data_IF_397189120052
#
_entry.id   IF_397189120052
#
_cell.length_a   1.000
_cell.length_b   1.000
_cell.length_c   1.000
_cell.angle_alpha   90.00
_cell.angle_beta   90.00
_cell.angle_gamma   90.00
#
_symmetry.space_group_name_H-M   'P 1'
#
loop_
_entity.id
_entity.type
_entity.pdbx_description
1 polymer ?
#
# COMPACT_ATOMS: atom_id res chain seq x y z
N UNK A 1 0.47 20.00 6.56
CA UNK A 1 0.06 19.02 7.28
C UNK A 1 -1.83 18.83 5.87
N UNK A 2 -2.58 19.15 5.86
CA UNK A 2 -3.71 19.17 4.86
C UNK A 2 -2.74 18.60 3.24
N UNK A 3 -2.21 19.85 2.89
CA UNK A 3 -1.11 19.55 1.62
C UNK A 3 -0.52 18.04 1.88
N UNK A 4 -0.13 17.87 2.53
CA UNK A 4 0.88 16.58 2.64
C UNK A 4 -0.03 15.16 2.43
N UNK A 5 -1.33 15.59 3.41
CA UNK A 5 -1.82 14.28 2.89
C UNK A 5 -2.70 14.22 1.97
N UNK A 6 -3.37 15.29 1.05
CA UNK A 6 -3.44 15.16 -0.24
C UNK A 6 -2.49 14.60 -1.33
N UNK A 7 -1.64 14.89 -1.47
CA UNK A 7 -0.15 14.73 -1.76
C UNK A 7 0.17 13.00 -1.51
N UNK A 8 0.00 12.66 -0.27
CA UNK A 8 0.37 11.33 -0.15
C UNK A 8 -1.24 10.94 -0.47
N UNK A 9 -2.42 10.92 -0.70
CA UNK A 9 -3.52 10.02 -0.90
C UNK A 9 -3.40 10.08 -2.95
N UNK A 10 -3.14 11.29 -3.10
CA UNK A 10 -2.64 11.52 -4.77
C UNK A 10 -1.74 10.70 -5.01
N UNK A 11 -0.90 10.49 -4.90
CA UNK A 11 0.53 9.47 -5.32
C UNK A 11 -0.17 7.85 -5.28
N UNK A 12 -1.01 7.75 -3.87
CA UNK A 12 -1.36 6.49 -3.78
C UNK A 12 -2.32 5.85 -4.65
N UNK A 13 -3.24 6.99 -4.96
CA UNK A 13 -4.28 6.60 -6.05
C UNK A 13 -3.50 6.20 -7.06
N UNK A 14 -2.41 6.81 -7.89
CA UNK A 14 -1.22 6.29 -9.15
C UNK A 14 -0.88 5.10 -9.10
N UNK A 15 -1.23 4.38 -8.27
CA UNK A 15 -0.86 2.98 -8.24
C UNK A 15 -2.14 2.08 -8.11
N UNK A 16 -2.48 1.25 -9.95
CA UNK A 16 -3.13 0.76 -10.01
C UNK A 16 -3.60 -0.94 -9.48
N UNK A 17 -3.99 -0.50 -8.56
CA UNK A 17 -3.74 -1.96 -7.64
C UNK A 17 -4.74 -2.63 -7.28
N UNK A 18 -5.66 -3.17 -9.03
CA UNK A 18 -6.86 -2.79 -9.23
C UNK A 18 -6.41 -4.59 -8.80
N UNK A 19 -7.66 -5.27 -8.16
CA UNK A 19 -7.72 -6.85 -7.72
C UNK A 19 -9.34 -7.05 -8.11
N UNK A 20 -9.08 -8.52 -9.45
CA UNK A 20 -8.26 -9.16 -9.69
C UNK A 20 -7.87 -8.26 -10.77
N UNK A 21 -6.48 -8.48 -11.04
CA UNK A 21 -5.61 -9.90 -11.11
C UNK A 21 -4.47 -9.51 -9.82
N UNK A 22 -4.65 -8.09 -9.27
CA UNK A 22 -3.53 -7.74 -8.24
C UNK A 22 -2.21 -7.45 -8.93
N UNK A 23 -2.69 -5.68 -9.42
CA UNK A 23 -1.36 -4.79 -10.38
C UNK A 23 -0.65 -4.22 -9.43
N UNK A 24 0.60 -3.67 -9.52
CA UNK A 24 1.11 -2.55 -8.90
C UNK A 24 1.36 -2.96 -7.24
N UNK A 25 1.20 -3.83 -6.63
CA UNK A 25 0.87 -4.63 -5.09
C UNK A 25 2.53 -3.95 -4.62
N UNK A 26 3.46 -4.24 -5.43
CA UNK A 26 5.11 -4.01 -5.35
C UNK A 26 5.25 -2.66 -5.17
N UNK A 27 4.77 -2.10 -6.48
CA UNK A 27 5.21 -0.74 -6.21
C UNK A 27 4.77 0.71 -5.36
N UNK A 28 3.49 0.20 -5.23
CA UNK A 28 2.41 0.75 -4.09
C UNK A 28 3.18 0.25 -2.68
N UNK A 29 3.31 -0.61 -2.09
CA UNK A 29 4.06 -1.02 -0.82
C UNK A 29 5.45 -0.89 -0.68
N UNK A 30 6.45 -0.90 -1.20
CA UNK A 30 7.45 0.02 -1.37
C UNK A 30 7.54 1.22 -1.18
N UNK A 31 6.92 2.31 -2.30
CA UNK A 31 6.56 3.82 -1.73
C UNK A 31 5.39 4.06 -0.24
N UNK A 32 4.92 2.89 0.27
CA UNK A 32 4.79 3.40 1.75
C UNK A 32 5.88 2.81 2.63
N UNK A 33 6.64 1.70 2.60
CA UNK A 33 7.60 1.15 2.91
C UNK A 33 8.69 2.36 2.88
N UNK A 34 8.97 2.94 1.95
CA UNK A 34 10.02 4.12 1.80
C UNK A 34 9.66 5.30 2.33
N UNK A 35 8.13 5.68 2.63
CA UNK A 35 7.55 6.75 3.22
C UNK A 35 7.91 6.38 4.76
N UNK A 36 7.83 5.65 5.00
CA UNK A 36 7.50 5.06 7.06
C UNK A 36 8.89 4.81 7.23
N UNK A 37 9.67 4.64 6.72
CA UNK A 37 11.16 4.07 7.18
C UNK A 37 11.59 5.96 7.20
N UNK A 38 11.35 6.93 6.66
CA UNK A 38 11.75 8.12 6.78
C UNK A 38 11.19 8.76 8.08
N UNK A 39 9.89 8.08 9.03
CA UNK A 39 9.18 8.27 10.02
C UNK A 39 10.30 7.38 10.83
N UNK A 40 11.04 6.91 10.52
CA UNK A 40 11.75 6.69 12.10
C UNK A 40 11.24 4.26 11.76
N UNK A 41 10.37 3.93 10.59
CA UNK A 41 9.97 2.67 11.27
C UNK A 41 10.55 1.98 10.21
N UNK A 42 10.93 0.26 10.73
CA UNK A 42 11.49 -0.59 10.14
C UNK A 42 10.52 -0.73 9.15
N UNK A 43 10.66 -1.57 8.12
CA UNK A 43 9.82 -2.11 7.17
C UNK A 43 10.09 -3.25 6.37
N UNK A 44 9.37 -4.39 6.24
CA UNK A 44 9.26 -5.78 5.51
C UNK A 44 8.32 -5.61 4.70
N UNK A 45 8.49 -6.48 3.56
CA UNK A 45 7.87 -6.72 2.67
C UNK A 45 7.65 -8.38 2.37
N UNK A 46 6.29 -8.72 2.30
CA UNK A 46 6.10 -10.21 2.81
C UNK A 46 5.13 -10.86 1.70
N UNK A 47 5.68 -11.67 0.74
CA UNK A 47 4.71 -12.30 -0.33
C UNK A 47 4.08 -13.09 0.23
N UNK A 48 2.88 -12.93 0.70
CA UNK A 48 1.39 -13.59 0.39
C UNK A 48 1.38 -15.23 -0.07
N UNK A 49 2.43 -16.11 -0.48
CA UNK A 49 3.07 -17.26 -1.39
C UNK A 49 1.41 -18.35 -0.89
N UNK A 50 1.21 -18.78 -2.23
CA UNK A 50 -0.20 -19.70 -2.11
C UNK A 50 -1.31 -19.27 -1.34
N UNK A 51 -1.27 -17.91 -1.19
CA UNK A 51 -2.75 -17.35 -0.80
C UNK A 51 -4.04 -17.38 -2.24
N UNK A 52 -4.81 -16.73 -2.62
CA UNK A 52 -5.58 -16.74 -3.95
C UNK A 52 -5.70 -15.51 -4.24
N UNK A 53 -5.36 -15.69 -5.85
CA UNK A 53 -4.80 -14.63 -6.57
C UNK A 53 -3.35 -14.24 -6.37
N UNK A 54 -2.50 -14.90 -5.74
CA UNK A 54 -0.98 -14.78 -5.43
C UNK A 54 0.03 -15.72 -6.79
N UNK A 55 0.42 -14.90 -7.88
CA UNK A 55 1.31 -16.01 -8.75
C UNK A 55 1.95 -15.46 -8.98
N UNK A 56 3.20 -15.63 -9.58
CA UNK A 56 4.84 -15.07 -10.03
C UNK A 56 4.30 -14.12 -10.99
N UNK A 57 3.12 -13.51 -12.02
CA UNK A 57 2.86 -12.18 -12.60
C UNK A 57 2.26 -11.31 -11.37
N UNK A 58 1.66 -11.72 -10.66
CA UNK A 58 0.89 -10.93 -9.97
C UNK A 58 0.93 -11.12 -7.97
N UNK A 59 2.24 -11.26 -7.99
CA UNK A 59 2.39 -11.71 -6.22
C UNK A 59 2.28 -10.56 -5.01
N UNK A 60 1.30 -11.22 -4.49
CA UNK A 60 0.55 -10.41 -2.90
C UNK A 60 1.56 -10.10 -2.16
N UNK A 61 1.90 -8.92 -2.34
CA UNK A 61 2.72 -8.44 -1.48
C UNK A 61 2.20 -7.59 -0.10
N UNK A 62 2.56 -7.47 0.91
CA UNK A 62 2.14 -6.62 2.24
C UNK A 62 3.25 -6.24 2.58
N UNK A 63 3.10 -4.81 2.78
CA UNK A 63 4.02 -4.12 4.01
C UNK A 63 3.58 -3.74 5.05
N UNK A 64 5.06 -4.45 5.95
CA UNK A 64 4.38 -4.68 7.55
C UNK A 64 5.88 -3.36 7.98
N UNK A 65 5.25 -2.27 8.96
CA UNK A 65 6.12 -1.23 9.08
C UNK A 65 5.95 -1.67 10.46
N UNK A 66 7.01 -1.52 11.31
CA UNK A 66 7.52 -1.56 13.07
C UNK A 66 8.10 -0.07 13.40
N UNK A 67 7.36 0.18 14.45
CA UNK A 67 8.43 1.56 15.63
C UNK A 67 8.35 0.93 16.54
N UNK A 68 9.47 0.39 17.12
CA UNK A 68 9.57 0.29 18.36
C UNK A 68 10.17 1.27 19.14
N UNK A 69 9.06 1.92 20.00
CA UNK A 69 9.68 2.93 21.27
C UNK A 69 10.34 2.54 22.00
N UNK A 70 10.78 3.65 22.70
CA UNK A 70 11.44 3.47 23.69
C UNK A 70 11.76 3.11 24.80
N UNK A 71 10.19 2.54 25.33
CA UNK A 71 9.55 2.02 26.40
C UNK A 71 8.98 1.25 26.31
N UNK A 72 9.18 -0.12 27.21
CA UNK A 72 7.79 -0.92 27.27
C UNK A 72 5.99 -0.65 27.26
N UNK A 73 5.56 -1.06 26.56
CA UNK A 73 3.88 -0.71 26.95
C UNK A 73 3.21 -1.27 25.69
N UNK A 74 1.69 -1.33 25.69
CA UNK A 74 0.69 -1.60 25.00
C UNK A 74 1.23 -1.69 23.25
N UNK A 75 1.08 -2.32 22.68
CA UNK A 75 1.26 -2.26 21.24
C UNK A 75 -0.10 -2.09 20.47
N UNK A 76 -0.04 -0.91 19.33
CA UNK A 76 -1.15 -0.57 18.33
C UNK A 76 -0.52 -1.25 17.00
N UNK A 77 -1.93 -2.01 16.96
CA UNK A 77 -1.73 -2.30 15.50
C UNK A 77 -2.46 -1.91 14.09
N UNK A 78 -2.04 -0.90 13.27
CA UNK A 78 -3.12 -0.68 11.82
C UNK A 78 -2.70 -1.64 10.84
N UNK A 79 -4.42 -2.51 10.55
CA UNK A 79 -4.23 -3.24 9.27
C UNK A 79 -5.10 -2.46 8.44
N UNK A 80 -4.59 -2.52 7.51
CA UNK A 80 -5.65 -2.09 6.18
C UNK A 80 -5.01 -2.37 5.07
N UNK A 81 -5.79 -2.34 3.98
CA UNK A 81 -5.45 -2.76 2.68
C UNK A 81 -4.98 -1.92 1.43
N UNK A 82 -4.48 -2.24 0.28
CA UNK A 82 -4.21 -0.79 -0.66
C UNK A 82 -4.41 -1.26 -1.94
N UNK A 83 -5.47 -2.62 -1.88
CA UNK A 83 -5.91 -3.01 -3.55
C UNK A 83 -7.61 -2.09 -3.54
N UNK A 84 -7.83 -1.93 -4.71
CA UNK A 84 -8.88 -1.48 -5.07
C UNK A 84 -9.29 -2.31 -6.48
N UNK A 85 -11.06 -2.39 -6.25
CA UNK A 85 -11.65 -2.64 -6.90
C UNK A 85 -11.16 -2.32 -8.79
N UNK A 86 -12.23 -2.67 -9.52
CA UNK A 86 -12.10 -1.87 -11.68
C UNK A 86 -12.92 -0.78 -10.95
N UNK A 87 -12.23 0.41 -11.24
CA UNK A 87 -12.93 1.74 -11.81
C UNK A 87 -14.28 1.52 -12.29
N UNK A 88 -14.12 0.67 -12.86
CA UNK A 88 -15.77 1.05 -13.65
C UNK A 88 -15.91 2.18 -15.28
N UNK A 89 -16.73 1.92 -15.71
CA UNK A 89 -17.13 2.74 -16.88
C UNK A 89 -17.95 4.52 -16.35
N UNK A 90 -17.63 5.54 -17.26
CA UNK A 90 -18.57 6.84 -17.16
C UNK A 90 -17.55 7.95 -16.44
N UNK A 91 -16.58 8.01 -15.55
CA UNK A 91 -15.02 8.88 -15.29
C UNK A 91 -15.21 9.87 -16.23
N UNK A 92 -15.54 11.10 -16.27
CA UNK A 92 -15.14 12.46 -16.72
C UNK A 92 -13.40 12.51 -16.65
N UNK A 93 -12.79 12.36 -15.80
CA UNK A 93 -11.32 12.56 -15.39
C UNK A 93 -10.94 10.84 -15.46
N UNK A 94 -9.39 10.58 -15.73
CA UNK A 94 -8.82 9.53 -15.22
C UNK A 94 -8.85 9.11 -13.60
N UNK A 95 -9.44 7.88 -13.65
CA UNK A 95 -9.59 7.26 -12.30
C UNK A 95 -8.33 7.42 -11.53
N UNK A 96 -7.34 7.35 -12.01
CA UNK A 96 -5.74 7.03 -11.41
C UNK A 96 -4.80 8.23 -11.73
N UNK A 97 -5.36 9.00 -12.21
CA UNK A 97 -4.53 10.81 -12.28
C UNK A 97 -4.12 11.11 -10.84
N UNK A 98 -4.76 10.95 -9.55
CA UNK A 98 -4.64 10.68 -8.46
C UNK A 98 -5.26 12.34 -8.09
#
# INVERSE_FOLDING_TARGET
>A
RRDDVVALTTELIRFPTINPPGEAYRPCAEYLGARLKKSGFETEFIRAEGTPGDTDRYPRVNVVARFDGRSSGACVHFNSHIDVVEAGDGWTVDPFAG
#
